data_IF_406231763765
#
_entry.id   IF_406231763765
#
_cell.length_a   1.000
_cell.length_b   1.000
_cell.length_c   1.000
_cell.angle_alpha   90.00
_cell.angle_beta   90.00
_cell.angle_gamma   90.00
#
_symmetry.space_group_name_H-M   'P 1'
#
loop_
_entity.id
_entity.type
_entity.pdbx_description
1 polymer ?
#
# COMPACT_ATOMS: atom_id res chain seq x y z
N UNK A 1 21.82 -8.26 18.28
CA UNK A 1 20.82 -9.06 17.22
C UNK A 1 19.43 -9.21 18.15
N UNK A 2 18.29 -9.15 17.21
CA UNK A 2 17.32 -9.90 17.32
C UNK A 2 16.90 -11.18 17.19
N UNK A 3 16.52 -12.06 17.96
CA UNK A 3 16.34 -13.57 17.76
C UNK A 3 14.86 -13.35 16.36
N UNK A 4 15.25 -13.85 15.24
CA UNK A 4 14.35 -13.47 14.20
C UNK A 4 13.12 -14.96 14.50
N UNK A 5 13.59 -15.12 15.48
CA UNK A 5 12.34 -16.63 16.32
C UNK A 5 11.31 -16.11 17.24
N UNK A 6 11.59 -15.06 17.71
CA UNK A 6 10.73 -14.23 18.85
C UNK A 6 9.54 -14.24 17.96
N UNK A 7 8.64 -14.96 18.20
CA UNK A 7 7.00 -15.03 18.38
C UNK A 7 6.26 -13.42 18.21
N UNK A 8 5.39 -12.92 17.32
CA UNK A 8 5.31 -11.84 17.87
C UNK A 8 4.36 -11.75 19.07
N UNK A 9 4.64 -10.47 19.50
CA UNK A 9 3.33 -10.06 20.97
C UNK A 9 1.84 -10.52 20.21
N UNK A 10 0.77 -11.09 21.38
CA UNK A 10 -0.15 -10.87 21.32
C UNK A 10 -0.69 -9.63 20.57
N UNK A 11 -0.59 -8.43 20.94
CA UNK A 11 -1.26 -7.22 20.77
C UNK A 11 -1.02 -7.52 18.74
N UNK A 12 -0.07 -7.75 18.29
CA UNK A 12 0.67 -7.67 17.28
C UNK A 12 -0.01 -9.08 16.17
N UNK A 13 0.19 -9.65 17.09
CA UNK A 13 -0.57 -11.21 16.60
C UNK A 13 -2.48 -10.93 15.87
N UNK A 14 -2.84 -10.50 17.29
CA UNK A 14 -4.26 -9.83 16.82
C UNK A 14 -4.97 -8.68 16.12
N UNK A 15 -4.12 -7.68 15.60
CA UNK A 15 -3.81 -6.60 15.32
C UNK A 15 -3.93 -6.94 14.04
N UNK A 16 -2.73 -7.72 13.34
CA UNK A 16 -2.14 -8.16 12.08
C UNK A 16 -3.40 -9.15 11.51
N UNK A 17 -4.03 -10.22 12.40
CA UNK A 17 -5.43 -10.49 12.17
C UNK A 17 -6.74 -10.18 11.49
N UNK A 18 -6.60 -8.90 12.70
CA UNK A 18 -7.66 -8.04 12.17
C UNK A 18 -7.67 -7.38 10.72
N UNK A 19 -6.37 -7.07 10.40
CA UNK A 19 -6.13 -6.05 9.29
C UNK A 19 -6.00 -7.03 8.36
N UNK A 20 -5.31 -8.46 8.31
CA UNK A 20 -5.13 -9.63 7.27
C UNK A 20 -7.17 -9.62 6.67
N UNK A 21 -8.01 -10.15 7.39
CA UNK A 21 -9.52 -10.26 7.35
C UNK A 21 -9.89 -8.78 6.61
N UNK A 22 -9.84 -8.07 7.51
CA UNK A 22 -10.50 -6.88 6.49
C UNK A 22 -9.85 -6.36 5.24
N UNK A 23 -8.40 -6.29 4.73
CA UNK A 23 -7.84 -6.38 3.71
C UNK A 23 -8.48 -6.96 2.83
N UNK A 24 -7.97 -8.41 2.63
CA UNK A 24 -8.61 -9.71 1.96
C UNK A 24 -9.84 -9.20 1.64
N UNK A 25 -10.62 -9.22 2.99
CA UNK A 25 -12.20 -9.41 2.44
C UNK A 25 -12.41 -8.05 1.30
N UNK A 26 -11.66 -6.68 1.96
CA UNK A 26 -12.28 -5.98 0.73
C UNK A 26 -11.96 -5.90 -0.26
N UNK A 27 -10.17 -6.19 -0.50
CA UNK A 27 -9.70 -6.51 -1.88
C UNK A 27 -10.64 -7.46 -2.75
N UNK A 28 -10.98 -8.65 -2.52
CA UNK A 28 -11.81 -9.63 -3.00
C UNK A 28 -12.81 -8.65 -3.58
N UNK A 29 -13.53 -8.48 -2.51
CA UNK A 29 -15.36 -7.31 -2.79
C UNK A 29 -14.71 -6.18 -4.27
N UNK A 30 -13.74 -5.56 -3.98
CA UNK A 30 -13.25 -4.79 -4.31
C UNK A 30 -12.86 -5.23 -6.15
N UNK A 31 -12.30 -6.53 -6.16
CA UNK A 31 -12.00 -6.92 -7.17
C UNK A 31 -13.28 -7.68 -8.37
N UNK A 32 -14.36 -8.09 -7.55
CA UNK A 32 -15.26 -8.45 -7.90
C UNK A 32 -16.10 -7.47 -8.65
N UNK A 33 -16.36 -6.33 -8.01
CA UNK A 33 -16.88 -5.33 -8.64
C UNK A 33 -16.23 -4.66 -9.69
N UNK A 34 -14.76 -4.38 -10.22
CA UNK A 34 -14.74 -4.34 -11.42
C UNK A 34 -14.35 -5.05 -12.43
N UNK A 35 -14.64 -6.53 -12.16
CA UNK A 35 -13.92 -7.80 -13.18
C UNK A 35 -16.02 -7.92 -13.88
N UNK A 36 -16.85 -7.56 -12.63
CA UNK A 36 -18.23 -7.89 -12.86
C UNK A 36 -18.76 -7.13 -13.99
N UNK A 37 -18.41 -5.25 -13.53
CA UNK A 37 -18.33 -4.27 -13.82
C UNK A 37 -18.12 -3.88 -16.32
N UNK A 38 -16.38 -4.63 -15.76
CA UNK A 38 -16.33 -4.78 -17.38
C UNK A 38 -16.78 -6.03 -17.77
N UNK A 39 -17.42 -7.13 -17.65
CA UNK A 39 -17.76 -7.89 -18.09
C UNK A 39 -19.11 -7.23 -18.44
N UNK A 40 -20.12 -6.36 -17.68
CA UNK A 40 -21.55 -6.29 -18.18
C UNK A 40 -21.53 -5.00 -19.15
N UNK A 41 -20.13 -4.41 -19.14
CA UNK A 41 -19.64 -3.43 -20.22
C UNK A 41 -19.05 -4.09 -21.62
N UNK A 42 -19.06 -5.49 -21.55
CA UNK A 42 -18.97 -5.98 -22.92
C UNK A 42 -17.41 -5.75 -22.77
N UNK A 43 -16.54 -5.46 -22.13
CA UNK A 43 -14.64 -5.45 -21.99
C UNK A 43 -14.41 -6.48 -21.65
N UNK A 44 -14.87 -7.36 -20.69
CA UNK A 44 -14.60 -8.82 -20.57
C UNK A 44 -13.64 -8.89 -19.10
N UNK A 45 -13.76 -10.03 -18.39
CA UNK A 45 -12.93 -10.15 -17.44
C UNK A 45 -11.54 -9.77 -16.90
N UNK A 46 -11.27 -9.87 -18.12
CA UNK A 46 -9.30 -9.56 -18.54
C UNK A 46 -9.34 -8.09 -18.20
N UNK A 47 -9.46 -7.28 -18.93
CA UNK A 47 -9.74 -5.98 -18.24
C UNK A 47 -10.20 -5.30 -17.51
N UNK A 48 -11.20 -5.99 -16.81
CA UNK A 48 -11.62 -5.80 -15.13
C UNK A 48 -10.38 -5.91 -14.48
N UNK A 49 -9.54 -7.28 -14.31
CA UNK A 49 -8.03 -7.10 -13.68
C UNK A 49 -6.92 -6.39 -13.94
N UNK A 50 -7.58 -5.95 -15.02
CA UNK A 50 -6.31 -4.90 -15.77
C UNK A 50 -6.75 -3.68 -14.70
N UNK A 51 -7.94 -3.28 -15.12
CA UNK A 51 -8.49 -2.17 -14.72
C UNK A 51 -8.01 -2.22 -12.44
N UNK A 52 -8.64 -2.99 -11.90
CA UNK A 52 -8.66 -3.86 -10.42
C UNK A 52 -7.23 -3.22 -10.15
N UNK A 53 -5.99 -3.83 -11.34
CA UNK A 53 -4.85 -4.00 -10.71
C UNK A 53 -3.72 -2.75 -11.21
N UNK A 54 -4.45 -1.63 -11.99
CA UNK A 54 -3.98 -0.40 -11.94
C UNK A 54 -3.72 0.40 -10.85
N UNK A 55 -4.48 0.43 -9.89
CA UNK A 55 -4.73 0.80 -8.77
C UNK A 55 -3.71 0.84 -8.23
N UNK A 56 -2.57 2.16 -7.24
CA UNK A 56 -1.54 1.78 -5.95
C UNK A 56 -2.33 1.45 -5.09
N UNK A 57 -3.69 1.88 -5.02
CA UNK A 57 -4.24 1.48 -3.44
C UNK A 57 -4.44 0.19 -3.33
N UNK A 58 -4.51 -0.54 -4.85
CA UNK A 58 -4.71 -1.94 -4.18
C UNK A 58 -3.70 -3.02 -4.39
N UNK A 59 -2.89 -2.24 -5.35
CA UNK A 59 -1.09 -3.12 -4.90
C UNK A 59 -0.67 -2.60 -3.41
N UNK A 60 -1.02 -1.76 -2.91
CA UNK A 60 -0.53 -1.32 -1.51
C UNK A 60 -1.46 -1.84 -0.21
N UNK A 61 -2.48 -1.74 -0.31
CA UNK A 61 -3.49 -2.66 0.31
C UNK A 61 -3.10 -3.99 0.36
N UNK A 62 -2.70 -5.09 -1.00
CA UNK A 62 -2.39 -6.21 -1.05
C UNK A 62 -1.04 -6.65 -0.23
N UNK A 63 -0.03 -5.62 -0.15
CA UNK A 63 1.05 -5.90 0.35
C UNK A 63 0.58 -5.53 2.02
N UNK A 64 -0.06 -4.81 2.06
CA UNK A 64 -0.26 -4.87 3.19
C UNK A 64 -0.94 -5.96 4.08
N UNK A 65 -2.16 -6.50 3.45
CA UNK A 65 -2.96 -7.40 3.70
C UNK A 65 -1.49 -9.14 3.82
N UNK A 66 -0.41 -8.94 2.91
CA UNK A 66 0.18 -9.98 3.01
C UNK A 66 0.95 -9.76 3.91
N UNK A 67 1.78 -8.73 4.48
CA UNK A 67 2.63 -8.43 5.65
C UNK A 67 1.72 -8.86 6.72
N UNK A 68 0.19 -8.30 7.40
CA UNK A 68 -0.68 -8.73 7.84
C UNK A 68 -0.92 -10.29 8.19
N UNK A 69 -0.96 -11.18 7.42
CA UNK A 69 -1.15 -12.00 7.33
C UNK A 69 0.33 -13.02 7.55
N UNK A 70 1.41 -12.89 7.23
CA UNK A 70 2.41 -13.16 7.35
C UNK A 70 3.22 -12.46 9.48
N UNK A 71 2.38 -11.64 9.85
CA UNK A 71 2.56 -11.38 11.00
C UNK A 71 1.77 -12.41 12.32
N UNK A 72 1.02 -12.50 11.46
CA UNK A 72 -0.62 -13.26 12.37
C UNK A 72 -0.70 -14.98 12.14
N UNK A 73 0.35 -15.19 11.00
CA UNK A 73 1.06 -16.94 10.76
C UNK A 73 1.61 -17.00 11.69
N UNK A 74 2.55 -15.93 12.19
CA UNK A 74 3.70 -16.55 12.81
C UNK A 74 4.90 -17.33 12.44
N UNK A 75 6.32 -17.77 13.03
CA UNK A 75 6.55 -19.23 12.74
C UNK A 75 7.05 -19.51 11.69
N UNK A 76 6.45 -18.78 10.49
CA UNK A 76 7.27 -19.59 9.15
C UNK A 76 7.97 -18.54 8.54
N UNK A 77 9.67 -19.80 8.47
CA UNK A 77 10.60 -19.10 7.87
C UNK A 77 10.95 -18.82 6.46
N UNK A 78 10.30 -19.56 5.99
CA UNK A 78 10.40 -19.69 4.36
C UNK A 78 9.71 -18.66 3.46
N UNK A 79 10.19 -18.07 2.31
CA UNK A 79 10.08 -16.94 1.19
C UNK A 79 8.12 -17.79 1.19
N UNK A 80 7.66 -16.55 0.82
CA UNK A 80 7.19 -15.09 0.68
C UNK A 80 7.28 -14.73 2.56
N UNK A 81 7.18 -15.34 3.06
CA UNK A 81 6.66 -14.71 4.71
C UNK A 81 7.80 -14.55 5.37
N UNK A 82 8.51 -15.19 5.76
CA UNK A 82 10.01 -14.50 6.36
C UNK A 82 10.51 -13.01 5.48
N UNK A 83 10.26 -13.03 3.90
CA UNK A 83 10.46 -11.71 3.34
C UNK A 83 9.33 -10.23 3.88
N UNK A 84 8.50 -10.86 3.92
CA UNK A 84 7.12 -9.83 4.25
C UNK A 84 6.99 -9.22 5.60
N UNK A 85 7.83 -9.77 6.66
CA UNK A 85 7.91 -9.94 8.31
C UNK A 85 9.53 -8.94 8.48
N UNK A 86 9.91 -8.96 7.45
CA UNK A 86 11.50 -8.08 7.27
C UNK A 86 10.96 -6.42 7.78
N UNK A 87 11.37 -5.55 8.74
CA UNK A 87 11.51 -4.23 9.40
C UNK A 87 11.47 -3.39 7.91
N UNK A 88 11.96 -3.85 6.95
CA UNK A 88 12.14 -2.53 5.47
C UNK A 88 11.31 -3.12 5.12
N UNK A 89 10.05 -3.89 4.53
CA UNK A 89 8.95 -4.27 4.23
C UNK A 89 7.79 -3.61 4.96
N UNK A 90 7.63 -4.21 6.26
CA UNK A 90 6.72 -3.61 7.04
C UNK A 90 6.68 -2.17 6.85
N UNK A 91 7.88 -0.98 6.90
CA UNK A 91 7.91 0.45 6.82
C UNK A 91 7.79 0.52 5.57
N UNK A 92 7.69 -0.20 4.35
CA UNK A 92 7.88 0.58 3.31
C UNK A 92 6.22 0.06 3.19
N UNK A 93 5.18 -0.30 3.86
CA UNK A 93 4.14 -1.08 3.49
C UNK A 93 3.32 0.50 4.21
N UNK A 94 3.70 0.45 5.49
CA UNK A 94 3.36 1.72 6.30
C UNK A 94 3.31 2.89 5.77
N UNK A 95 4.74 3.58 5.03
CA UNK A 95 4.94 4.77 4.26
C UNK A 95 3.68 4.75 3.18
N UNK A 96 3.40 3.72 2.13
CA UNK A 96 2.94 3.45 1.26
C UNK A 96 1.15 3.63 1.55
N UNK A 97 0.83 3.18 2.80
CA UNK A 97 -0.57 2.77 3.26
C UNK A 97 -0.95 4.07 3.57
N UNK A 98 -0.04 5.00 4.51
CA UNK A 98 -0.19 6.16 5.10
C UNK A 98 -0.43 7.09 3.74
N UNK A 99 0.02 6.72 2.94
CA UNK A 99 -0.07 8.19 1.63
C UNK A 99 -0.73 7.72 0.84
N UNK A 100 -1.68 6.24 0.73
CA UNK A 100 -2.89 6.02 0.13
C UNK A 100 -3.93 7.21 0.86
N UNK A 101 -3.98 6.92 1.63
CA UNK A 101 -5.04 7.41 2.78
C UNK A 101 -4.99 8.99 2.91
N UNK A 102 -3.67 9.13 3.28
CA UNK A 102 -3.78 10.87 2.50
C UNK A 102 -3.95 11.56 1.54
N UNK A 103 -3.65 11.01 0.46
CA UNK A 103 -4.30 11.38 -1.05
C UNK A 103 -4.68 10.98 -1.44
N UNK A 104 -5.81 9.74 -1.31
CA UNK A 104 -7.12 9.38 -1.29
C UNK A 104 -8.24 10.69 -0.67
N UNK A 105 -7.73 10.92 0.61
CA UNK A 105 -8.55 12.22 1.11
C UNK A 105 -8.19 13.32 0.76
N UNK A 106 -7.18 13.95 0.20
CA UNK A 106 -7.02 15.19 -0.40
C UNK A 106 -7.25 15.22 -1.64
N UNK A 107 -6.94 14.33 -2.80
CA UNK A 107 -7.22 14.31 -3.93
C UNK A 107 -8.26 13.82 -4.76
N UNK A 108 -8.67 12.77 -4.18
CA UNK A 108 -9.68 11.89 -4.58
C UNK A 108 -10.93 11.73 -4.02
N UNK A 109 -11.20 11.98 -2.79
CA UNK A 109 -12.35 11.70 -2.29
C UNK A 109 -13.63 12.23 -3.14
N UNK A 110 -13.27 13.59 -3.97
CA UNK A 110 -14.25 14.27 -4.21
C UNK A 110 -14.30 13.80 -5.74
N UNK A 111 -13.77 13.12 -6.43
CA UNK A 111 -14.20 12.44 -7.61
C UNK A 111 -14.70 10.99 -7.67
N UNK A 112 -14.51 10.50 -6.49
CA UNK A 112 -14.96 8.92 -6.81
C UNK A 112 -16.34 9.13 -5.61
N UNK A 113 -17.58 8.44 -6.07
CA UNK A 113 -18.69 8.39 -5.56
C UNK A 113 -18.83 7.16 -5.36
N UNK A 114 -18.40 6.20 -4.65
CA UNK A 114 -18.87 4.72 -4.63
C UNK A 114 -20.12 4.45 -3.10
N UNK A 115 -21.14 3.63 -3.68
CA UNK A 115 -22.36 3.42 -3.27
C UNK A 115 -22.43 2.39 -2.82
N UNK A 116 -23.07 1.90 -1.59
CA UNK A 116 -23.47 0.70 -1.39
C UNK A 116 -22.33 -0.06 -0.59
N UNK A 117 -21.92 -1.53 -0.80
CA UNK A 117 -20.71 -2.00 -0.66
C UNK A 117 -19.60 -1.55 -1.18
N UNK A 118 -19.74 -1.03 -2.23
CA UNK A 118 -18.42 -0.61 -2.67
C UNK A 118 -17.82 0.87 -1.97
N UNK A 119 -18.80 1.67 -1.17
CA UNK A 119 -18.58 2.05 -0.73
C UNK A 119 -17.99 1.55 0.82
N UNK A 120 -18.67 0.62 1.44
CA UNK A 120 -17.61 -0.14 2.81
C UNK A 120 -16.78 -0.42 2.10
N UNK A 121 -15.79 -1.05 1.35
CA UNK A 121 -14.95 -1.39 0.91
C UNK A 121 -13.82 -0.29 0.61
N UNK A 122 -14.41 0.91 -0.02
CA UNK A 122 -13.60 2.15 0.23
C UNK A 122 -12.83 2.98 1.29
N UNK A 123 -14.19 2.82 2.06
CA UNK A 123 -13.73 3.35 3.57
C UNK A 123 -12.56 2.54 4.41
N UNK A 124 -12.68 0.97 4.14
CA UNK A 124 -11.64 0.24 4.77
C UNK A 124 -10.64 0.24 3.59
N UNK A 125 -10.18 0.25 2.69
CA UNK A 125 -9.04 0.88 2.00
C UNK A 125 -8.61 1.80 2.40
N UNK A 126 -9.08 2.99 2.79
CA UNK A 126 -8.83 4.52 2.65
C UNK A 126 -8.21 5.04 3.93
N UNK A 127 -9.73 4.54 4.95
CA UNK A 127 -9.91 5.39 6.28
C UNK A 127 -9.58 4.39 7.34
N UNK A 128 -9.71 3.18 7.29
CA UNK A 128 -9.16 1.87 8.58
C UNK A 128 -8.23 1.32 8.39
N UNK A 129 -7.63 0.64 7.42
CA UNK A 129 -6.89 -0.02 6.87
C UNK A 129 -5.15 0.85 7.11
N UNK A 130 -5.72 2.17 6.90
CA UNK A 130 -4.09 3.05 6.56
C UNK A 130 -3.54 3.35 8.24
N UNK A 131 -4.69 3.97 9.16
CA UNK A 131 -3.83 3.88 10.48
C UNK A 131 -3.64 2.91 11.28
N UNK A 132 -4.52 2.07 11.46
CA UNK A 132 -4.79 1.01 11.62
C UNK A 132 -3.44 0.33 11.06
N UNK A 133 -2.96 0.21 10.11
CA UNK A 133 -1.37 -0.34 9.69
C UNK A 133 -0.27 0.48 9.77
N UNK A 134 -0.24 1.29 10.38
CA UNK A 134 0.49 2.66 11.13
C UNK A 134 0.65 1.99 12.46
N UNK A 135 -0.44 1.84 13.34
CA UNK A 135 -0.61 1.32 14.32
C UNK A 135 0.73 0.04 14.26
N UNK A 136 -0.01 -0.82 13.47
CA UNK A 136 0.93 -2.19 13.47
C UNK A 136 2.03 -2.12 13.35
N UNK A 137 2.49 -1.29 12.26
CA UNK A 137 4.53 -0.90 12.22
C UNK A 137 5.19 -0.22 13.46
N UNK A 138 3.99 0.35 14.31
CA UNK A 138 4.55 1.31 15.61
C UNK A 138 5.03 -0.06 16.68
N UNK A 139 3.99 -1.13 16.73
CA UNK A 139 3.87 -2.05 17.49
C UNK A 139 4.98 -3.09 17.53
N UNK A 140 5.02 -3.51 15.74
CA UNK A 140 5.85 -4.60 15.47
C UNK A 140 7.22 -4.11 14.64
N UNK A 141 7.26 -3.18 14.43
CA UNK A 141 8.82 -2.84 14.10
C UNK A 141 9.64 -2.24 15.53
N UNK A 142 10.62 -3.02 15.91
CA UNK A 142 11.43 -2.61 17.25
C UNK A 142 12.16 -1.21 16.68
N UNK A 143 11.93 -0.37 17.80
CA UNK A 143 13.31 1.04 17.96
C UNK A 143 14.77 0.23 17.46
N UNK A 144 15.32 1.09 16.84
CA UNK A 144 16.53 0.53 16.40
C UNK A 144 16.96 -0.71 15.04
N UNK A 145 15.86 -1.22 14.67
CA UNK A 145 15.50 -2.07 13.31
C UNK A 145 16.05 -1.95 12.49
N UNK A 146 15.43 -0.52 11.90
CA UNK A 146 15.62 0.20 10.97
C UNK A 146 17.13 1.19 10.78
N UNK A 147 17.80 0.96 9.03
CA UNK A 147 18.79 1.98 9.14
C UNK A 147 18.59 2.53 7.56
N UNK A 148 19.19 3.65 7.15
CA UNK A 148 19.04 4.18 6.03
C UNK A 148 18.62 3.34 4.93
N UNK A 149 19.14 2.70 4.74
CA UNK A 149 19.58 1.73 3.15
C UNK A 149 17.53 0.67 3.47
N UNK A 150 17.47 0.18 4.71
CA UNK A 150 15.97 -0.29 4.94
C UNK A 150 15.19 0.72 4.33
N UNK A 151 15.42 1.34 4.09
CA UNK A 151 13.89 2.76 3.53
C UNK A 151 13.74 2.32 1.53
N UNK A 152 15.06 1.62 0.99
CA UNK A 152 15.03 1.05 -0.36
C UNK A 152 13.51 0.93 -0.47
N UNK A 153 12.82 -0.38 -0.38
CA UNK A 153 11.86 -0.90 -0.81
C UNK A 153 10.97 0.13 -0.83
N UNK A 154 10.80 1.35 0.18
CA UNK A 154 9.49 2.33 0.97
C UNK A 154 9.77 3.29 -0.89
N UNK A 155 10.74 3.55 -1.62
CA UNK A 155 11.16 4.57 -2.53
C UNK A 155 10.85 3.72 -4.08
N UNK A 156 11.41 2.15 -3.53
CA UNK A 156 11.36 1.41 -4.96
C UNK A 156 9.85 0.84 -5.37
N UNK A 157 9.19 0.85 -4.81
CA UNK A 157 7.92 0.23 -4.95
C UNK A 157 6.88 0.98 -5.39
N UNK A 158 6.94 2.63 -5.11
CA UNK A 158 5.96 3.66 -6.07
C UNK A 158 6.84 3.84 -6.88
N UNK A 159 8.69 4.28 -7.48
CA UNK A 159 8.92 4.41 -8.52
C UNK A 159 9.04 3.06 -9.75
N UNK A 160 8.84 1.80 -9.36
CA UNK A 160 8.01 0.67 -10.05
C UNK A 160 6.70 0.55 -10.08
N UNK A 161 5.82 1.25 -9.25
CA UNK A 161 4.57 1.65 -9.92
C UNK A 161 4.36 3.01 -11.11
N UNK A 162 5.09 3.60 -10.73
CA UNK A 162 4.98 4.93 -11.86
C UNK A 162 5.31 4.30 -13.13
N UNK A 163 6.55 3.25 -13.15
CA UNK A 163 6.61 3.13 -14.45
C UNK A 163 5.70 2.00 -14.92
N UNK A 164 5.10 1.23 -14.40
CA UNK A 164 4.13 0.24 -14.34
C UNK A 164 3.08 0.79 -15.24
N UNK A 165 2.22 2.15 -14.40
CA UNK A 165 0.99 2.95 -14.85
C UNK A 165 1.55 3.93 -16.17
N UNK A 166 2.45 4.08 -16.16
CA UNK A 166 2.64 4.41 -17.50
C UNK A 166 3.28 4.19 -18.90
N UNK A 167 3.70 3.16 -18.57
CA UNK A 167 3.78 2.20 -19.56
C UNK A 167 2.50 1.16 -19.68
N UNK A 168 1.50 0.68 -19.00
CA UNK A 168 0.26 0.62 -18.69
C UNK A 168 -1.02 1.76 -19.90
N UNK A 169 -0.59 2.67 -19.25
CA UNK A 169 -1.38 3.98 -19.77
C UNK A 169 -1.32 4.15 -21.10
N UNK A 170 -0.16 4.15 -21.78
CA UNK A 170 0.67 3.85 -22.99
C UNK A 170 -0.38 2.75 -23.93
N UNK A 171 -0.05 1.64 -23.11
CA UNK A 171 -0.45 0.53 -23.93
C UNK A 171 -2.38 0.34 -23.84
N UNK A 172 -2.82 0.77 -23.06
CA UNK A 172 -4.32 0.52 -22.58
C UNK A 172 -5.06 1.98 -22.90
N UNK A 173 -4.03 3.26 -23.00
CA UNK A 173 -5.52 4.73 -23.08
C UNK A 173 -5.76 4.70 -21.75
N UNK A 174 -5.94 4.24 -20.69
CA UNK A 174 -6.13 4.38 -19.51
C UNK A 174 -5.23 4.66 -18.64
N UNK A 175 -5.25 5.64 -17.73
CA UNK A 175 -4.45 6.27 -16.32
C UNK A 175 -5.42 6.09 -15.13
N UNK A 176 -4.91 5.29 -14.45
CA UNK A 176 -5.89 4.94 -13.13
C UNK A 176 -5.91 6.69 -12.16
N UNK A 177 -5.04 7.43 -12.56
CA UNK A 177 -5.36 8.55 -11.54
C UNK A 177 -5.41 10.39 -13.18
N UNK A 178 -5.61 11.23 -12.35
CA UNK A 178 -6.00 12.48 -13.13
C UNK A 178 -4.34 12.69 -13.33
N UNK A 179 -3.55 12.68 -11.94
CA UNK A 179 -2.43 13.49 -12.11
C UNK A 179 -1.45 12.51 -12.56
N UNK A 180 -1.25 11.46 -13.10
CA UNK A 180 -0.80 10.61 -14.07
C UNK A 180 -0.84 10.76 -15.52
N UNK A 181 -2.22 10.82 -15.70
CA UNK A 181 -3.23 11.09 -17.17
C UNK A 181 -2.40 11.99 -18.23
N UNK A 182 -0.78 11.30 -18.63
CA UNK A 182 -0.44 12.28 -20.08
C UNK A 182 -1.39 12.58 -21.06
N UNK A 183 -2.69 12.06 -21.08
CA UNK A 183 -3.19 12.44 -22.24
C UNK A 183 -4.09 13.78 -22.16
N UNK A 184 -4.81 14.29 -20.87
CA UNK A 184 -4.92 15.33 -20.18
C UNK A 184 -4.07 16.15 -19.72
N UNK A 185 -2.84 15.87 -18.93
CA UNK A 185 -1.91 16.86 -18.83
C UNK A 185 -0.67 17.53 -19.53
N UNK A 186 -0.24 16.13 -20.05
CA UNK A 186 1.09 16.22 -20.61
C UNK A 186 2.44 15.20 -20.11
N UNK A 187 3.40 15.01 -20.48
CA UNK A 187 4.32 14.16 -19.73
C UNK A 187 5.53 15.07 -19.13
N UNK A 188 5.45 16.57 -19.17
CA UNK A 188 6.00 17.33 -18.66
C UNK A 188 5.23 17.70 -16.39
N UNK A 189 3.63 17.96 -16.82
CA UNK A 189 3.27 17.98 -15.67
C UNK A 189 3.33 16.25 -14.74
N UNK A 190 3.21 15.19 -15.92
CA UNK A 190 2.94 13.86 -14.80
C UNK A 190 4.51 13.82 -14.67
N UNK A 191 5.72 14.32 -14.63
CA UNK A 191 6.83 14.16 -14.59
C UNK A 191 7.16 15.12 -13.36
N UNK A 192 6.32 16.43 -13.18
CA UNK A 192 6.44 16.73 -11.97
C UNK A 192 5.68 16.43 -10.74
N UNK A 193 4.36 16.32 -11.14
CA UNK A 193 3.87 14.85 -10.18
C UNK A 193 4.47 14.21 -9.68
N UNK A 194 5.12 13.52 -10.22
CA UNK A 194 5.73 11.87 -9.80
C UNK A 194 6.62 12.38 -9.36
N UNK A 195 7.95 13.42 -9.42
CA UNK A 195 8.89 14.18 -8.39
C UNK A 195 8.08 14.62 -7.00
N UNK A 196 6.84 15.21 -7.00
CA UNK A 196 5.96 15.70 -5.63
C UNK A 196 6.07 15.07 -5.14
N UNK A 197 5.43 13.96 -5.32
CA UNK A 197 5.01 12.49 -4.78
C UNK A 197 6.04 11.82 -4.10
N UNK A 198 7.30 11.53 -4.82
CA UNK A 198 8.43 10.68 -4.70
C UNK A 198 8.94 11.56 -3.45
N UNK A 199 9.18 12.93 -3.46
CA UNK A 199 9.78 13.67 -2.44
C UNK A 199 8.95 13.43 -0.85
N UNK A 200 7.39 13.87 -1.34
CA UNK A 200 6.81 13.21 0.13
C UNK A 200 7.20 11.51 0.75
N UNK A 201 7.13 10.64 -0.31
CA UNK A 201 7.44 9.67 0.22
C UNK A 201 8.38 8.99 0.94
N UNK A 202 9.44 10.12 0.25
CA UNK A 202 11.15 10.30 0.90
C UNK A 202 10.92 10.98 2.09
N UNK A 203 10.24 11.84 2.19
CA UNK A 203 9.89 12.93 3.48
C UNK A 203 9.36 11.60 4.67
N UNK A 204 8.05 11.44 4.38
CA UNK A 204 7.75 10.48 4.76
C UNK A 204 8.51 8.95 5.22
N UNK A 205 9.48 8.66 4.66
CA UNK A 205 9.89 7.35 5.15
C UNK A 205 11.27 7.85 6.07
N UNK A 206 11.61 9.29 5.64
CA UNK A 206 12.90 9.46 6.96
C UNK A 206 12.02 9.71 8.00
N UNK A 207 10.42 10.41 8.40
CA UNK A 207 10.20 10.50 9.10
C UNK A 207 9.44 9.22 10.41
N UNK A 208 9.35 8.60 9.42
CA UNK A 208 9.23 6.91 10.17
C UNK A 208 9.96 6.44 10.86
N UNK A 209 11.48 6.94 9.91
CA UNK A 209 13.13 5.99 10.15
C UNK A 209 13.02 6.88 11.67
N UNK A 210 13.41 8.18 11.30
CA UNK A 210 13.46 8.79 12.87
C UNK A 210 12.52 8.68 13.97
N UNK A 211 11.30 8.56 14.03
CA UNK A 211 10.91 8.10 15.04
C UNK A 211 10.99 6.31 15.42
N UNK A 212 11.83 5.40 14.78
CA UNK A 212 12.10 4.35 15.10
C UNK A 212 13.56 4.45 15.71
N UNK A 213 14.80 5.26 15.68
CA UNK A 213 15.67 5.67 15.96
C UNK A 213 15.81 5.28 18.21
N UNK A 214 16.60 4.61 18.21
CA UNK A 214 16.72 4.54 19.39
C UNK A 214 17.47 5.57 19.55
N UNK A 215 16.75 6.63 20.36
CA UNK A 215 17.16 7.38 21.40
C UNK A 215 18.94 7.08 22.58
N UNK A 216 20.12 7.32 21.79
CA UNK A 216 20.52 6.66 22.99
C UNK A 216 21.12 7.43 23.48
N UNK A 217 20.57 7.30 24.48
CA UNK A 217 20.53 8.40 25.87
C UNK A 217 22.17 7.82 26.21
N UNK A 218 23.07 8.78 25.95
CA UNK A 218 24.59 8.50 26.46
C UNK A 218 24.31 8.83 28.49
#
# INVERSE_FOLDING_TARGET
>A
MLDPASAPSAAVHRLAGLLAVLGWAALIVQAWFSITRHITLGNGAAYGVMMYTGYFTILTNTLCAGVATALALGGRTTPPWHTLRRPAVITAAAVSILLVGVIYHLLLRDIHHPVGLERACNVVLHYLVPPLFVLLWWIAVPRGALVWRDLWPAFAFPAVYALYVLARGELAGVYPYPFFDVTKIGYASVLWNAAGLSAVFVATGCVMLALKRSSTTR
#
